data_IF_332800125787
#
_entry.id   IF_332800125787
#
_cell.length_a   1.000
_cell.length_b   1.000
_cell.length_c   1.000
_cell.angle_alpha   90.00
_cell.angle_beta   90.00
_cell.angle_gamma   90.00
#
_symmetry.space_group_name_H-M   'P 1'
#
loop_
_entity.id
_entity.type
_entity.pdbx_description
1 polymer ?
#
# COMPACT_ATOMS: atom_id res chain seq x y z
N UNK A 1 -30.53 11.55 5.94
CA UNK A 1 -29.13 11.27 5.23
C UNK A 1 -27.90 11.67 6.18
N UNK A 2 -27.77 10.23 6.91
CA UNK A 2 -26.55 9.96 8.11
C UNK A 2 -25.55 9.69 7.65
N UNK A 3 -24.62 10.90 7.89
CA UNK A 3 -23.39 10.93 7.07
C UNK A 3 -22.71 10.00 7.91
N UNK A 4 -21.99 9.18 7.31
CA UNK A 4 -21.33 7.72 8.06
C UNK A 4 -19.75 8.65 9.04
N UNK A 5 -20.05 7.92 9.99
CA UNK A 5 -18.73 8.55 10.75
C UNK A 5 -16.81 8.03 10.52
N UNK A 6 -16.84 9.03 9.65
CA UNK A 6 -15.12 8.66 9.22
C UNK A 6 -14.60 9.24 10.44
N UNK A 7 -14.11 8.14 10.77
CA UNK A 7 -12.57 8.17 12.33
C UNK A 7 -12.06 9.02 11.74
N UNK A 8 -11.39 10.31 12.28
CA UNK A 8 -10.75 11.32 11.93
C UNK A 8 -9.52 10.99 13.10
N UNK A 9 -8.41 10.10 12.60
CA UNK A 9 -7.40 10.03 13.82
C UNK A 9 -6.66 11.36 13.99
N UNK A 10 -6.26 11.88 14.82
CA UNK A 10 -5.69 13.27 15.14
C UNK A 10 -4.64 12.61 15.70
N UNK A 11 -3.83 11.17 15.80
CA UNK A 11 -2.64 10.69 16.12
C UNK A 11 -1.87 10.05 15.05
N UNK A 12 -0.20 10.29 15.47
CA UNK A 12 0.63 9.46 14.68
C UNK A 12 0.46 7.79 15.36
N UNK A 13 0.39 6.98 14.17
CA UNK A 13 -0.04 5.84 14.38
C UNK A 13 0.86 4.73 13.89
N UNK A 14 1.45 3.63 15.14
CA UNK A 14 2.00 2.53 13.81
C UNK A 14 1.46 1.13 14.91
N UNK A 15 0.44 0.72 13.91
CA UNK A 15 -0.39 -0.63 14.53
C UNK A 15 0.39 -2.28 13.18
N UNK A 16 0.44 -3.22 14.26
CA UNK A 16 1.22 -4.16 13.45
C UNK A 16 0.29 -5.76 13.95
N UNK A 17 -0.49 -5.96 12.77
CA UNK A 17 -1.26 -7.19 12.73
C UNK A 17 -0.48 -8.19 12.17
N UNK A 18 -1.11 -9.12 12.10
CA UNK A 18 -0.51 -10.48 11.52
C UNK A 18 0.02 -10.55 9.78
N UNK A 19 0.59 -10.07 9.48
CA UNK A 19 1.07 -10.41 7.87
C UNK A 19 1.70 -8.81 7.31
N UNK A 20 0.98 -8.13 8.16
CA UNK A 20 0.90 -6.29 7.32
C UNK A 20 0.91 -5.29 9.13
N UNK A 21 1.34 -4.37 8.15
CA UNK A 21 1.50 -2.84 9.23
C UNK A 21 1.21 -2.06 8.63
N UNK A 22 0.34 -0.87 9.38
CA UNK A 22 -0.38 0.54 8.66
C UNK A 22 0.44 1.53 10.02
N UNK A 23 0.38 2.64 9.09
CA UNK A 23 1.32 4.21 10.03
C UNK A 23 0.49 4.73 9.34
N UNK A 24 0.04 5.89 10.43
CA UNK A 24 -0.62 7.23 9.80
C UNK A 24 0.40 8.33 10.50
N UNK A 25 0.48 9.35 9.21
CA UNK A 25 1.50 10.11 9.29
C UNK A 25 1.05 11.33 8.73
N UNK A 26 1.04 12.28 9.17
CA UNK A 26 0.57 13.72 8.60
C UNK A 26 -0.46 13.91 7.40
N UNK A 27 -1.34 13.53 7.72
CA UNK A 27 -2.87 12.81 6.54
C UNK A 27 -2.74 12.09 5.73
N UNK A 28 -1.34 10.97 6.04
CA UNK A 28 -1.20 10.03 5.23
C UNK A 28 -1.15 8.44 5.46
N UNK A 29 -1.85 7.74 5.08
CA UNK A 29 -1.96 6.49 4.93
C UNK A 29 -1.12 5.46 4.83
N UNK A 30 -0.23 4.83 5.09
CA UNK A 30 0.82 3.74 4.36
C UNK A 30 0.21 2.33 5.10
N UNK A 31 -0.10 1.57 4.08
CA UNK A 31 -0.03 -0.05 4.89
C UNK A 31 1.24 -0.70 4.09
N UNK A 32 1.81 -1.55 5.02
CA UNK A 32 3.07 -2.11 4.07
C UNK A 32 2.48 -4.23 4.43
N UNK A 33 3.00 -4.76 3.42
CA UNK A 33 2.31 -5.87 3.55
C UNK A 33 3.74 -6.89 3.12
N UNK A 34 4.33 -7.72 4.11
CA UNK A 34 5.55 -7.98 3.87
C UNK A 34 5.83 -9.91 4.27
N UNK A 35 4.13 -10.34 4.15
CA UNK A 35 3.85 -11.98 4.74
C UNK A 35 2.80 -11.86 3.78
N UNK A 36 2.89 -13.59 3.32
CA UNK A 36 1.91 -14.21 2.37
C UNK A 36 0.60 -14.34 3.60
N UNK A 37 -0.64 -14.70 2.97
CA UNK A 37 -1.96 -15.17 3.61
C UNK A 37 -2.44 -13.65 5.14
N UNK A 38 -2.36 -12.85 4.54
CA UNK A 38 -2.90 -11.74 5.10
C UNK A 38 -4.76 -11.19 5.24
N UNK A 39 -5.15 -11.59 6.68
CA UNK A 39 -6.26 -11.42 6.71
C UNK A 39 -6.75 -9.78 6.75
N UNK A 40 -7.30 -9.65 5.78
CA UNK A 40 -7.23 -7.46 5.58
C UNK A 40 -8.76 -7.39 5.93
N UNK A 41 -8.88 -6.23 6.83
CA UNK A 41 -9.97 -5.72 6.87
C UNK A 41 -10.84 -5.32 5.74
N UNK A 42 -12.24 -5.01 5.50
CA UNK A 42 -13.02 -4.88 4.72
C UNK A 42 -12.79 -3.39 4.17
N UNK A 43 -11.97 -3.20 3.11
CA UNK A 43 -11.75 -1.91 2.50
C UNK A 43 -10.99 -0.64 3.41
N UNK A 44 -10.01 -0.76 2.99
CA UNK A 44 -8.71 -0.07 3.61
C UNK A 44 -8.60 1.25 2.02
N UNK A 45 -8.76 2.46 2.54
CA UNK A 45 -8.15 3.40 1.89
C UNK A 45 -6.93 4.08 1.72
N UNK A 46 -5.76 3.95 1.27
CA UNK A 46 -4.81 4.25 1.68
C UNK A 46 -3.94 5.24 1.18
N UNK A 47 -3.10 5.96 1.34
CA UNK A 47 -2.22 6.67 -0.29
C UNK A 47 -0.85 5.93 0.04
N UNK A 48 -0.38 5.43 0.25
CA UNK A 48 0.92 4.23 0.03
C UNK A 48 0.64 2.54 0.49
N UNK A 49 0.56 1.53 -0.75
CA UNK A 49 0.70 0.20 -0.41
C UNK A 49 2.10 0.38 -0.29
N UNK A 50 3.08 -0.99 0.63
CA UNK A 50 4.14 -1.25 0.24
C UNK A 50 4.06 -2.78 0.27
N UNK A 51 4.53 -3.44 -0.69
CA UNK A 51 4.33 -4.46 -0.87
C UNK A 51 5.70 -5.17 -0.82
N UNK A 52 6.68 -5.71 0.15
CA UNK A 52 7.84 -7.06 0.06
C UNK A 52 7.60 -8.40 -0.07
N UNK A 53 8.97 -9.15 0.22
CA UNK A 53 8.99 -10.56 0.01
C UNK A 53 7.87 -11.57 -0.74
N UNK A 54 7.56 -10.89 -1.47
CA UNK A 54 6.27 -11.22 -3.13
C UNK A 54 5.32 -11.57 -1.89
N UNK A 55 4.68 -11.12 -0.82
CA UNK A 55 3.40 -11.36 -0.21
C UNK A 55 2.21 -11.27 -0.92
N UNK A 56 2.05 -10.71 -1.95
CA UNK A 56 0.61 -10.43 -2.23
C UNK A 56 0.92 -11.45 -3.77
N UNK A 57 -0.10 -12.07 -3.66
CA UNK A 57 -0.31 -13.37 -4.75
C UNK A 57 -0.99 -12.64 -5.70
N UNK A 58 -1.87 -12.09 -6.25
CA UNK A 58 -2.45 -11.13 -7.12
C UNK A 58 -2.75 -9.41 -6.46
N UNK A 59 -2.37 -8.40 -7.20
CA UNK A 59 -2.51 -7.20 -6.73
C UNK A 59 -4.31 -6.80 -7.24
N UNK A 60 -4.76 -7.57 -7.98
CA UNK A 60 -6.11 -7.22 -8.63
C UNK A 60 -7.35 -8.22 -7.95
N UNK A 61 -7.08 -8.65 -6.63
CA UNK A 61 -7.43 -9.04 -5.71
C UNK A 61 -7.08 -8.82 -4.12
N UNK A 62 -5.98 -8.12 -4.15
CA UNK A 62 -5.83 -7.32 -2.98
C UNK A 62 -6.29 -6.07 -2.92
N UNK A 63 -6.36 -5.56 -4.05
CA UNK A 63 -7.02 -4.21 -4.30
C UNK A 63 -8.70 -4.04 -3.88
N UNK A 64 -9.44 -5.38 -4.20
CA UNK A 64 -10.71 -5.19 -3.55
C UNK A 64 -10.96 -5.43 -1.81
N UNK A 65 -9.64 -5.43 -1.26
CA UNK A 65 -9.84 -5.05 0.40
C UNK A 65 -9.25 -3.84 0.52
N UNK A 66 -7.55 -3.66 0.11
CA UNK A 66 -6.93 -2.19 -0.20
C UNK A 66 -6.77 -1.26 -1.42
N UNK A 67 -7.62 0.00 -1.28
CA UNK A 67 -7.07 0.78 -2.36
C UNK A 67 -6.30 1.83 -2.25
N UNK A 68 -5.07 1.79 -2.55
CA UNK A 68 -4.01 2.60 -2.81
C UNK A 68 -3.93 3.67 -3.70
N UNK A 69 -4.05 5.05 -3.37
CA UNK A 69 -3.01 5.97 -4.43
C UNK A 69 -1.92 5.64 -5.15
N UNK A 70 -1.10 5.45 -4.39
CA UNK A 70 0.30 4.59 -5.22
C UNK A 70 0.67 3.75 -3.93
N UNK A 71 1.22 2.48 -5.10
CA UNK A 71 2.03 1.13 -5.07
C UNK A 71 3.26 1.13 -5.03
N UNK A 72 4.13 0.89 -3.97
CA UNK A 72 5.81 0.88 -4.09
C UNK A 72 5.96 -0.71 -3.53
N UNK A 73 6.61 -0.92 -4.80
CA UNK A 73 7.12 -2.40 -4.33
C UNK A 73 8.48 -2.27 -4.10
N UNK A 74 8.63 -2.78 -2.46
CA UNK A 74 10.38 -2.84 -2.25
C UNK A 74 10.96 -3.60 -2.63
N UNK A 75 12.71 -3.55 -2.05
CA UNK A 75 13.97 -3.96 -2.83
C UNK A 75 13.52 -5.93 -2.34
N UNK A 76 13.30 -6.15 -1.91
CA UNK A 76 12.62 -7.43 -1.11
C UNK A 76 11.72 -8.53 -2.51
N UNK A 77 11.49 -7.59 -3.53
CA UNK A 77 10.54 -8.14 -4.46
C UNK A 77 11.69 -8.93 -5.73
N UNK A 78 11.31 -10.13 -6.16
CA UNK A 78 12.31 -10.54 -7.17
C UNK A 78 11.20 -9.59 -8.41
N UNK A 79 12.47 -10.10 -9.71
CA UNK A 79 12.26 -9.43 -10.58
C UNK A 79 11.05 -9.93 -11.71
N UNK A 80 10.81 -10.87 -11.00
CA UNK A 80 9.37 -11.74 -12.07
C UNK A 80 8.26 -11.05 -11.07
N UNK A 81 8.17 -11.23 -9.74
CA UNK A 81 7.00 -10.66 -9.09
C UNK A 81 6.73 -9.00 -9.13
N UNK A 82 8.04 -8.62 -9.77
CA UNK A 82 7.57 -7.27 -10.02
C UNK A 82 6.84 -6.92 -11.42
N UNK A 83 7.49 -7.54 -12.35
CA UNK A 83 7.12 -7.12 -13.63
C UNK A 83 5.41 -7.64 -13.66
N UNK A 84 5.45 -8.38 -13.12
CA UNK A 84 3.32 -9.38 -12.67
C UNK A 84 2.65 -8.15 -12.38
N UNK A 85 3.32 -7.77 -11.06
CA UNK A 85 2.70 -6.54 -10.25
C UNK A 85 2.55 -4.78 -11.01
N UNK A 86 3.41 -5.10 -11.92
CA UNK A 86 3.24 -3.43 -12.52
C UNK A 86 2.29 -3.62 -13.66
N UNK A 87 2.20 -4.62 -14.42
CA UNK A 87 1.66 -5.11 -15.20
C UNK A 87 0.21 -4.87 -14.96
N UNK A 88 -0.29 -5.82 -13.90
CA UNK A 88 -1.55 -5.56 -12.90
C UNK A 88 -1.67 -3.95 -12.12
N UNK A 89 -1.31 -3.82 -11.62
CA UNK A 89 -0.95 -1.87 -11.56
C UNK A 89 -1.68 -1.06 -12.77
N UNK A 90 -0.95 -1.48 -14.17
CA UNK A 90 -1.11 -0.78 -14.96
C UNK A 90 -2.26 -0.74 -15.49
N UNK A 91 -2.96 -1.78 -15.52
CA UNK A 91 -4.12 -2.22 -15.88
C UNK A 91 -5.14 -1.70 -14.90
N UNK A 92 -4.64 -2.02 -13.59
CA UNK A 92 -5.76 -0.80 -12.66
C UNK A 92 -5.52 0.70 -12.84
N UNK A 93 -5.16 0.63 -13.46
CA UNK A 93 -4.27 2.35 -13.09
C UNK A 93 -4.32 2.61 -12.21
N UNK A 94 -3.03 2.08 -11.21
CA UNK A 94 -2.53 2.50 -9.97
C UNK A 94 -0.90 2.76 -10.35
N UNK A 95 -0.85 3.80 -9.81
CA UNK A 95 0.53 4.35 -9.81
C UNK A 95 1.80 3.53 -8.91
N UNK A 96 2.74 2.70 -9.59
CA UNK A 96 3.26 2.00 -9.23
C UNK A 96 4.93 2.75 -8.84
N UNK A 97 5.51 2.37 -7.92
CA UNK A 97 7.46 2.77 -8.17
C UNK A 97 7.99 1.54 -7.48
N UNK A 98 8.91 1.17 -8.25
CA UNK A 98 9.54 -0.17 -8.23
C UNK A 98 11.19 0.56 -7.76
N UNK A 99 11.26 -0.45 -6.11
CA UNK A 99 12.64 0.65 -5.50
C UNK A 99 14.12 -0.18 -6.13
N UNK A 100 13.83 -1.20 -6.66
CA UNK A 100 15.31 -1.87 -7.24
C UNK A 100 15.27 -0.87 -8.67
N UNK A 101 14.41 -0.42 -9.56
CA UNK A 101 14.74 0.12 -10.74
C UNK A 101 14.91 1.07 -10.63
N UNK A 102 14.23 1.87 -9.61
CA UNK A 102 14.10 3.64 -9.07
C UNK A 102 14.83 4.18 -8.17
N UNK A 103 15.14 3.16 -7.68
CA UNK A 103 15.96 3.73 -6.29
C UNK A 103 14.85 3.76 -5.34
N UNK A 104 15.12 4.86 -4.01
CA UNK A 104 14.35 4.89 -3.07
C UNK A 104 13.10 6.25 -3.40
N UNK A 105 11.87 5.53 -3.01
CA UNK A 105 10.92 6.60 -3.22
C UNK A 105 11.01 7.69 -2.29
N UNK A 106 10.56 8.87 -2.65
CA UNK A 106 10.83 10.02 -1.92
C UNK A 106 9.25 11.42 -3.27
N UNK A 107 8.69 11.23 -2.19
CA UNK A 107 7.64 12.45 -2.46
C UNK A 107 7.93 13.84 -1.46
N UNK A 108 8.02 14.88 -2.46
CA UNK A 108 8.66 16.17 -1.24
C UNK A 108 6.98 16.76 -1.25
N UNK A 109 6.64 17.16 -0.30
CA UNK A 109 5.43 18.21 0.48
C UNK A 109 6.13 19.52 0.33
N UNK A 110 5.28 20.17 -0.28
CA UNK A 110 5.04 21.85 0.37
C UNK A 110 3.83 21.85 1.33
N UNK A 111 4.44 21.95 2.24
CA UNK A 111 3.73 22.44 3.43
C UNK A 111 3.32 23.92 3.42
N UNK A 112 1.63 24.34 3.53
CA UNK A 112 0.85 25.55 2.74
C UNK A 112 1.29 26.65 3.49
#
# INVERSE_FOLDING_TARGET
>A
MECENVKVYDSEFNQQYSGFRTFYWQDKMVVWIDQPDVELPEEIKTNYLIIGNNAVPSLKELVEHVIPDTLILDGSNTAYYTNRVKEEANELHIPVHDVIQQGAFHKVYRLP
#
